data_IF_460808468985
#
_entry.id   IF_460808468985
#
_cell.length_a   1.000
_cell.length_b   1.000
_cell.length_c   1.000
_cell.angle_alpha   90.00
_cell.angle_beta   90.00
_cell.angle_gamma   90.00
#
_symmetry.space_group_name_H-M   'P 1'
#
loop_
_entity.id
_entity.type
_entity.pdbx_description
1 polymer ?
#
# COMPACT_ATOMS: atom_id res chain seq x y z
N UNK A 1 -0.13 -0.45 8.95
CA UNK A 1 -1.08 -1.44 7.88
C UNK A 1 -1.19 -0.18 7.12
N UNK A 2 -1.07 -0.34 5.77
CA UNK A 2 -1.37 0.35 4.35
C UNK A 2 -2.22 -0.10 3.29
N UNK A 3 -3.06 0.34 3.06
CA UNK A 3 -4.13 -0.33 2.10
C UNK A 3 -4.63 0.26 0.75
N UNK A 4 -4.16 -0.34 -0.32
CA UNK A 4 -3.91 0.26 -1.88
C UNK A 4 -5.71 -0.40 -2.69
N UNK A 5 -6.09 0.23 -3.33
CA UNK A 5 -7.36 -0.49 -4.69
C UNK A 5 -6.55 -0.83 -5.56
N UNK A 6 -6.93 -2.38 -5.64
CA UNK A 6 -6.03 -3.10 -6.76
C UNK A 6 -6.55 -3.13 -8.02
N UNK A 7 -8.14 -2.71 -7.83
CA UNK A 7 -9.12 -3.17 -9.03
C UNK A 7 -9.30 -1.92 -9.49
N UNK A 8 -10.00 -1.36 -10.80
CA UNK A 8 -10.31 0.24 -11.28
C UNK A 8 -11.44 0.44 -10.42
N UNK A 9 -11.60 1.77 -10.75
CA UNK A 9 -12.95 2.32 -9.58
C UNK A 9 -14.33 1.35 -10.81
N UNK A 10 -14.56 0.95 -11.77
CA UNK A 10 -15.44 0.47 -12.67
C UNK A 10 -15.66 -0.99 -12.44
N UNK A 11 -14.58 -1.59 -11.77
CA UNK A 11 -14.80 -3.14 -11.31
C UNK A 11 -16.09 -3.50 -10.12
N UNK A 12 -16.56 -4.72 -10.52
CA UNK A 12 -17.25 -5.12 -9.28
C UNK A 12 -16.11 -5.94 -8.16
N UNK A 13 -15.26 -5.66 -8.68
CA UNK A 13 -14.16 -5.45 -7.63
C UNK A 13 -13.45 -5.03 -6.78
N UNK A 14 -14.01 -3.96 -6.89
CA UNK A 14 -13.28 -2.85 -6.77
C UNK A 14 -13.05 -2.65 -4.96
N UNK A 15 -14.17 -3.36 -4.26
CA UNK A 15 -13.93 -2.85 -2.81
C UNK A 15 -13.05 -4.34 -2.47
N UNK A 16 -12.87 -4.91 -3.21
CA UNK A 16 -11.65 -6.16 -3.00
C UNK A 16 -9.93 -5.36 -3.30
N UNK A 17 -9.83 -5.23 -1.86
CA UNK A 17 -8.39 -3.84 -1.57
C UNK A 17 -7.39 -5.37 -1.09
N UNK A 18 -6.03 -4.53 -1.41
CA UNK A 18 -4.99 -5.44 -0.52
C UNK A 18 -4.41 -4.52 0.84
N UNK A 19 -4.35 -5.26 1.83
CA UNK A 19 -4.37 -4.63 3.21
C UNK A 19 -2.11 -5.21 3.37
N UNK A 20 -1.69 -5.00 3.31
CA UNK A 20 -0.45 -4.83 4.03
C UNK A 20 -0.42 -4.46 5.52
N UNK A 21 0.52 -5.61 6.38
CA UNK A 21 1.10 -5.13 7.17
C UNK A 21 2.31 -5.68 7.53
N UNK A 22 3.51 -4.60 8.23
CA UNK A 22 4.79 -5.20 8.62
C UNK A 22 5.00 -4.72 9.90
N UNK A 23 6.56 -5.89 10.48
CA UNK A 23 6.84 -5.10 11.66
C UNK A 23 8.54 -4.96 10.98
N UNK A 24 8.54 -3.05 11.59
CA UNK A 24 9.94 -3.35 10.47
C UNK A 24 11.24 -3.67 11.55
N UNK A 25 10.96 -4.39 12.96
CA UNK A 25 12.09 -4.64 13.85
C UNK A 25 12.15 -6.43 13.60
N UNK A 26 11.00 -7.57 13.54
CA UNK A 26 10.92 -8.32 13.31
C UNK A 26 11.80 -8.35 11.33
N UNK A 27 11.21 -7.68 10.33
CA UNK A 27 11.52 -7.97 9.34
C UNK A 27 10.71 -8.75 8.64
N UNK A 28 8.87 -8.77 9.25
CA UNK A 28 8.28 -9.81 8.71
C UNK A 28 6.99 -9.09 8.33
N UNK A 29 6.41 -9.67 6.99
CA UNK A 29 5.14 -8.90 6.43
C UNK A 29 4.13 -10.01 6.23
N UNK A 30 2.90 -9.64 6.23
CA UNK A 30 1.56 -10.44 5.36
C UNK A 30 1.17 -9.15 4.40
N UNK A 31 0.29 -9.96 3.18
CA UNK A 31 -0.49 -8.90 2.43
C UNK A 31 -1.52 -9.98 2.47
N UNK A 32 -2.96 -8.97 2.74
CA UNK A 32 -4.41 -9.99 2.62
C UNK A 32 -4.91 -9.24 1.48
N UNK A 33 -5.90 -10.02 0.94
CA UNK A 33 -7.36 -9.13 0.62
C UNK A 33 -7.96 -8.83 1.61
N UNK A 34 -8.63 -7.63 1.16
CA UNK A 34 -9.55 -6.91 2.31
C UNK A 34 -10.75 -6.46 2.33
N UNK A 35 -11.52 -6.27 2.65
CA UNK A 35 -12.97 -5.46 1.88
C UNK A 35 -12.85 -4.44 2.59
N UNK A 36 -12.78 -3.00 1.67
CA UNK A 36 -13.34 -1.82 1.85
C UNK A 36 -14.03 -1.07 0.99
N UNK A 37 -15.29 -0.68 1.69
CA UNK A 37 -16.37 0.44 1.31
C UNK A 37 -16.05 1.14 -0.06
N UNK A 38 -16.68 1.19 -0.90
CA UNK A 38 -16.40 2.20 -2.27
C UNK A 38 -16.18 3.44 -1.42
N UNK A 39 -16.75 4.39 -1.04
CA UNK A 39 -16.92 5.37 -0.13
C UNK A 39 -15.65 6.04 0.11
N UNK A 40 -14.69 4.68 0.65
CA UNK A 40 -13.74 5.00 1.89
C UNK A 40 -12.44 5.70 1.68
N UNK A 41 -12.06 6.40 1.75
CA UNK A 41 -10.95 7.00 0.73
C UNK A 41 -9.69 6.26 1.62
N UNK A 42 -8.97 6.01 1.00
CA UNK A 42 -7.84 5.17 1.15
C UNK A 42 -6.33 6.67 0.85
N UNK A 43 -5.38 6.43 1.72
CA UNK A 43 -4.59 7.48 1.75
C UNK A 43 -3.41 6.74 1.05
N UNK A 44 -2.57 7.56 -0.38
CA UNK A 44 -2.28 7.09 -1.56
C UNK A 44 -0.66 7.42 -0.97
N UNK A 45 -0.08 6.68 -0.07
CA UNK A 45 1.23 6.94 0.49
C UNK A 45 2.34 7.10 -0.64
N UNK A 46 1.98 6.56 -1.63
CA UNK A 46 3.14 6.76 -2.89
C UNK A 46 2.65 8.02 -3.64
N UNK A 47 1.80 8.96 -3.12
CA UNK A 47 0.87 10.38 -3.69
C UNK A 47 2.33 10.93 -4.21
N UNK A 48 3.39 11.00 -2.92
CA UNK A 48 4.71 12.41 -3.64
C UNK A 48 5.62 11.66 -4.25
N UNK A 49 5.37 10.41 -4.95
CA UNK A 49 6.51 9.74 -5.71
C UNK A 49 5.92 10.44 -7.47
N UNK A 50 7.01 10.71 -7.83
CA UNK A 50 7.12 10.69 -9.42
C UNK A 50 6.45 8.88 -10.68
N UNK A 51 5.99 9.22 -11.31
CA UNK A 51 5.16 8.53 -11.77
C UNK A 51 6.00 7.31 -12.21
N UNK A 52 7.22 7.50 -12.69
CA UNK A 52 8.19 6.32 -13.02
C UNK A 52 8.71 5.50 -11.65
N UNK A 53 8.48 6.11 -9.99
CA UNK A 53 8.98 5.68 -9.34
C UNK A 53 7.64 4.79 -8.86
N UNK A 54 6.24 5.08 -8.74
CA UNK A 54 4.89 4.63 -8.48
C UNK A 54 5.53 3.03 -8.90
N UNK A 55 5.26 3.29 -10.55
CA UNK A 55 5.37 1.57 -11.24
C UNK A 55 6.55 0.32 -10.69
N UNK A 56 7.32 0.80 -10.29
CA UNK A 56 8.70 0.22 -9.31
C UNK A 56 8.23 -0.49 -8.35
N UNK A 57 7.61 -0.21 -6.95
CA UNK A 57 7.04 -0.14 -5.82
C UNK A 57 5.60 -1.17 -6.47
N UNK A 58 4.82 -0.63 -7.38
CA UNK A 58 3.76 -1.55 -7.63
C UNK A 58 4.15 -3.08 -8.12
N UNK A 59 4.98 -3.22 -8.55
CA UNK A 59 5.50 -4.63 -8.77
C UNK A 59 5.75 -5.55 -7.74
N UNK A 60 6.15 -5.23 -6.87
CA UNK A 60 6.81 -6.11 -5.92
C UNK A 60 6.34 -5.48 -4.33
N UNK A 61 5.31 -6.36 -3.49
CA UNK A 61 4.92 -5.78 -2.44
C UNK A 61 6.17 -5.78 -1.32
N UNK A 62 6.98 -6.76 -1.51
CA UNK A 62 8.47 -6.52 -0.52
C UNK A 62 8.67 -4.83 -0.74
N UNK A 63 9.29 -4.90 -1.82
CA UNK A 63 10.09 -3.37 -2.58
C UNK A 63 8.69 -2.18 -1.89
N UNK A 64 7.37 -2.34 -1.60
CA UNK A 64 6.18 -1.39 -1.28
C UNK A 64 6.67 -1.15 0.03
N UNK A 65 6.93 -2.49 0.67
CA UNK A 65 6.73 -2.42 1.96
C UNK A 65 8.19 -1.65 2.34
N UNK A 66 9.01 -2.02 1.77
CA UNK A 66 10.38 -1.37 2.39
C UNK A 66 10.33 0.40 1.99
N UNK A 67 9.73 0.45 0.85
CA UNK A 67 9.50 2.43 1.06
C UNK A 67 8.41 2.42 2.09
N UNK A 68 7.12 2.02 2.16
CA UNK A 68 6.49 2.59 3.37
C UNK A 68 7.34 2.37 5.06
N UNK A 69 8.26 1.33 5.24
CA UNK A 69 8.81 1.09 6.27
C UNK A 69 10.07 2.42 6.45
N UNK A 70 10.68 2.39 5.40
CA UNK A 70 11.46 3.83 5.42
C UNK A 70 10.57 5.60 5.81
N UNK A 71 9.84 5.69 4.86
CA UNK A 71 8.72 6.80 4.96
C UNK A 71 8.68 6.73 6.83
N UNK A 72 7.78 5.78 7.05
CA UNK A 72 7.48 5.41 8.47
C UNK A 72 8.70 6.06 9.54
N UNK A 73 9.37 5.61 8.96
CA UNK A 73 10.89 5.89 10.23
C UNK A 73 11.16 7.67 10.17
N UNK A 74 11.44 7.86 9.10
CA UNK A 74 11.50 9.30 8.57
C UNK A 74 10.70 10.49 8.72
N UNK A 75 9.28 10.35 9.46
CA UNK A 75 8.39 10.77 9.23
C UNK A 75 7.82 11.23 11.01
N UNK A 76 9.07 10.69 12.01
CA UNK A 76 9.06 10.03 13.09
C UNK A 76 10.05 11.45 14.31
N UNK A 77 9.87 12.24 13.57
CA UNK A 77 11.39 13.45 14.33
C UNK A 77 9.96 14.51 14.28
#
# INVERSE_FOLDING_TARGET
MYQYRFHPPESSMFERCIGLAWCSSCRIYSGNMVHVPRKRVLVDALASLPLEQRERPGRSETRLIEFLDRQARDSGD
#
